data_IF_670423452160
#
_entry.id   IF_670423452160
#
_cell.length_a   1.000
_cell.length_b   1.000
_cell.length_c   1.000
_cell.angle_alpha   90.00
_cell.angle_beta   90.00
_cell.angle_gamma   90.00
#
_symmetry.space_group_name_H-M   'P 1'
#
loop_
_entity.id
_entity.type
_entity.pdbx_description
1 polymer ?
#
# COMPACT_ATOMS: atom_id res chain seq x y z
N UNK A 1 -6.52 -65.40 78.21
CA UNK A 1 -7.10 -63.67 78.84
C UNK A 1 -7.15 -63.02 77.78
N UNK A 2 -8.67 -62.85 77.28
CA UNK A 2 -8.84 -62.30 75.95
C UNK A 2 -8.23 -60.57 76.18
N UNK A 3 -8.73 -60.05 74.60
CA UNK A 3 -9.54 -58.84 74.76
C UNK A 3 -9.79 -58.93 72.95
N UNK A 4 -10.51 -58.80 72.44
CA UNK A 4 -10.91 -58.40 70.94
C UNK A 4 -10.26 -56.58 70.59
N UNK A 5 -10.33 -56.67 69.46
CA UNK A 5 -9.93 -55.14 69.23
C UNK A 5 -10.67 -54.93 67.73
N UNK A 6 -12.08 -53.95 67.70
CA UNK A 6 -12.56 -54.13 66.29
C UNK A 6 -11.72 -53.36 65.76
N UNK A 7 -11.59 -53.66 64.75
CA UNK A 7 -11.28 -52.72 63.62
C UNK A 7 -12.73 -51.94 62.97
N UNK A 8 -12.67 -50.31 62.69
CA UNK A 8 -13.45 -49.21 62.41
C UNK A 8 -13.05 -48.89 60.92
N UNK A 9 -13.56 -49.53 59.65
CA UNK A 9 -13.58 -49.01 58.57
C UNK A 9 -13.80 -47.49 58.31
N UNK A 10 -12.85 -46.91 57.95
CA UNK A 10 -13.69 -45.30 57.12
C UNK A 10 -13.55 -45.50 55.88
N UNK A 11 -14.91 -45.34 55.86
CA UNK A 11 -15.10 -44.76 54.29
C UNK A 11 -14.52 -43.41 53.95
N UNK A 12 -13.69 -43.79 53.17
CA UNK A 12 -13.14 -42.29 52.35
C UNK A 12 -14.14 -41.98 51.33
N UNK A 13 -14.84 -40.82 51.23
CA UNK A 13 -15.59 -40.34 49.62
C UNK A 13 -14.88 -39.81 48.90
N UNK A 14 -14.17 -40.54 47.90
CA UNK A 14 -13.51 -39.52 46.72
C UNK A 14 -14.40 -38.43 46.14
N UNK A 15 -14.57 -37.17 46.84
CA UNK A 15 -14.96 -36.30 45.78
C UNK A 15 -14.20 -36.22 44.70
N UNK A 16 -14.38 -36.91 43.43
CA UNK A 16 -13.84 -36.24 41.94
C UNK A 16 -14.49 -34.82 42.15
N UNK A 17 -13.32 -33.23 41.76
CA UNK A 17 -13.33 -32.89 41.22
C UNK A 17 -14.11 -32.61 39.73
N UNK A 18 -15.19 -32.35 39.26
CA UNK A 18 -15.51 -32.54 37.84
C UNK A 18 -15.33 -30.90 37.89
N UNK A 19 -14.19 -30.93 37.07
CA UNK A 19 -13.79 -29.82 36.33
C UNK A 19 -14.87 -29.19 35.40
N UNK A 20 -15.60 -28.37 35.16
CA UNK A 20 -16.31 -28.15 33.69
C UNK A 20 -15.39 -28.19 32.60
N UNK A 21 -16.07 -28.65 31.56
CA UNK A 21 -15.04 -28.53 30.33
C UNK A 21 -15.38 -27.22 29.73
N UNK A 22 -13.59 -26.88 29.99
CA UNK A 22 -13.82 -25.18 28.91
C UNK A 22 -14.64 -26.01 27.39
N UNK A 23 -14.95 -24.80 27.22
CA UNK A 23 -16.15 -24.80 25.68
C UNK A 23 -15.06 -25.13 24.96
N UNK A 24 -14.90 -25.19 23.63
CA UNK A 24 -14.33 -25.13 22.02
C UNK A 24 -13.97 -23.92 22.20
N UNK A 25 -12.59 -23.72 21.59
CA UNK A 25 -11.92 -22.17 21.26
C UNK A 25 -12.73 -21.94 20.26
N UNK A 26 -13.54 -20.80 20.23
CA UNK A 26 -14.14 -20.41 19.46
C UNK A 26 -13.63 -20.23 18.05
N UNK A 27 -13.59 -20.46 16.53
CA UNK A 27 -13.30 -20.45 15.23
C UNK A 27 -12.80 -19.11 15.27
N UNK A 28 -10.90 -18.94 15.74
CA UNK A 28 -10.45 -18.20 14.77
C UNK A 28 -11.10 -17.24 13.30
N UNK A 29 -11.84 -16.32 13.57
CA UNK A 29 -11.91 -15.71 12.27
C UNK A 29 -10.97 -15.91 11.34
N UNK A 30 -11.61 -16.43 10.39
CA UNK A 30 -11.00 -16.83 8.50
C UNK A 30 -9.91 -15.17 8.77
N UNK A 31 -8.62 -15.65 8.76
CA UNK A 31 -7.91 -14.42 8.50
C UNK A 31 -8.50 -13.57 7.17
N UNK A 32 -9.16 -12.53 7.10
CA UNK A 32 -9.58 -11.60 5.86
C UNK A 32 -8.19 -11.43 5.21
N UNK A 33 -8.65 -12.54 3.79
CA UNK A 33 -7.46 -11.97 2.81
C UNK A 33 -7.43 -11.00 2.35
N UNK A 34 -6.52 -10.26 1.79
CA UNK A 34 -5.95 -8.63 1.55
C UNK A 34 -6.63 -8.56 0.38
N UNK A 35 -7.20 -7.44 -0.35
CA UNK A 35 -7.84 -7.48 -1.40
C UNK A 35 -7.06 -7.58 -2.80
N UNK A 36 -7.79 -8.49 -3.83
CA UNK A 36 -6.41 -8.47 -5.01
C UNK A 36 -5.77 -9.48 -4.55
N UNK A 37 -5.50 -10.09 -3.50
CA UNK A 37 -4.64 -11.33 -3.25
C UNK A 37 -4.53 -12.85 -4.11
N UNK A 38 -5.73 -13.17 -4.36
CA UNK A 38 -6.30 -14.10 -4.97
C UNK A 38 -5.74 -13.97 -6.61
N UNK A 39 -5.78 -12.98 -7.21
CA UNK A 39 -5.29 -12.90 -8.78
C UNK A 39 -4.20 -12.96 -8.79
N UNK A 40 -3.29 -12.18 -7.84
CA UNK A 40 -1.88 -11.44 -7.92
C UNK A 40 -1.55 -12.34 -8.90
N UNK A 41 -0.52 -11.69 -9.43
CA UNK A 41 0.51 -12.13 -10.64
C UNK A 41 1.70 -12.38 -9.31
N UNK A 42 3.15 -13.29 -9.80
CA UNK A 42 4.51 -13.48 -9.42
C UNK A 42 4.91 -12.11 -10.19
N UNK A 43 6.37 -11.48 -9.28
CA UNK A 43 6.73 -10.07 -9.75
C UNK A 43 8.26 -10.87 -10.30
N UNK A 44 8.64 -9.38 -10.94
CA UNK A 44 10.32 -10.12 -11.18
C UNK A 44 11.14 -8.83 -11.16
N UNK A 45 12.37 -8.91 -10.69
CA UNK A 45 13.38 -7.71 -10.27
C UNK A 45 13.37 -7.60 -11.86
N UNK A 46 13.58 -6.09 -11.54
CA UNK A 46 14.01 -5.40 -13.33
C UNK A 46 15.32 -3.96 -12.73
N UNK A 47 16.16 -3.76 -13.87
CA UNK A 47 16.70 -2.34 -13.65
C UNK A 47 16.87 -1.85 -15.24
N UNK A 48 16.62 -0.24 -14.80
CA UNK A 48 17.25 0.21 -16.29
C UNK A 48 18.19 1.63 -15.73
N UNK A 49 18.44 2.18 -17.29
CA UNK A 49 19.42 3.58 -16.77
C UNK A 49 18.37 4.62 -16.02
N UNK A 50 18.56 5.08 -14.88
CA UNK A 50 18.01 6.52 -14.27
C UNK A 50 18.82 7.90 -14.52
N UNK A 51 18.35 8.79 -13.76
CA UNK A 51 19.37 9.93 -13.82
C UNK A 51 20.70 10.16 -13.08
N UNK A 52 20.75 9.14 -11.92
CA UNK A 52 21.82 8.97 -10.94
C UNK A 52 22.87 7.68 -11.24
N UNK A 53 22.49 7.02 -12.13
CA UNK A 53 22.78 5.40 -12.46
C UNK A 53 21.74 4.59 -12.37
N UNK A 54 21.87 3.38 -12.32
CA UNK A 54 20.68 2.09 -12.59
C UNK A 54 19.89 2.16 -11.30
N UNK A 55 18.31 2.85 -11.83
CA UNK A 55 17.50 2.10 -11.01
C UNK A 55 16.87 0.46 -10.74
N UNK A 56 16.48 0.23 -10.12
CA UNK A 56 15.99 -1.18 -9.86
C UNK A 56 14.50 -1.13 -9.47
N UNK A 57 13.68 -2.00 -9.65
CA UNK A 57 12.24 -2.48 -9.82
C UNK A 57 11.87 -3.44 -9.45
N UNK A 58 10.38 -3.15 -9.55
CA UNK A 58 9.76 -4.37 -9.32
C UNK A 58 8.28 -4.59 -10.22
N UNK A 59 8.91 -5.72 -10.99
CA UNK A 59 8.02 -5.80 -12.15
C UNK A 59 6.62 -6.83 -12.48
N UNK A 60 5.40 -6.69 -12.81
CA UNK A 60 4.85 -7.94 -12.90
C UNK A 60 3.75 -7.38 -14.24
N UNK A 61 3.83 -8.18 -15.45
CA UNK A 61 2.92 -7.92 -16.04
C UNK A 61 1.53 -8.45 -16.03
N UNK A 62 0.46 -7.33 -16.72
CA UNK A 62 -0.90 -7.97 -16.78
C UNK A 62 -1.47 -9.45 -16.93
N UNK A 63 -2.38 -9.64 -16.16
CA UNK A 63 -3.23 -10.47 -16.57
C UNK A 63 -3.91 -10.61 -18.21
N UNK A 64 -3.07 -11.33 -19.11
CA UNK A 64 -3.50 -10.60 -20.50
C UNK A 64 -3.81 -9.59 -21.31
N UNK A 65 -4.29 -8.70 -22.05
CA UNK A 65 -3.75 -7.36 -23.12
C UNK A 65 -3.88 -6.75 -21.73
N UNK A 66 -3.01 -5.84 -21.68
CA UNK A 66 -3.00 -4.51 -20.44
C UNK A 66 -3.99 -3.85 -20.74
N UNK A 67 -5.29 -3.32 -19.80
CA UNK A 67 -5.74 -2.20 -20.29
C UNK A 67 -4.75 -0.95 -19.76
N UNK A 68 -3.74 -0.73 -18.74
CA UNK A 68 -2.86 0.26 -18.69
C UNK A 68 -2.07 -0.78 -17.58
N UNK A 69 -1.40 0.98 -17.61
CA UNK A 69 -0.18 0.41 -16.63
C UNK A 69 0.41 1.19 -15.44
N UNK A 70 0.17 0.83 -14.38
CA UNK A 70 0.46 1.31 -13.10
C UNK A 70 1.74 1.33 -12.32
N UNK A 71 2.71 2.57 -12.58
CA UNK A 71 3.67 2.83 -10.76
C UNK A 71 2.95 2.50 -9.97
N UNK A 72 4.18 2.17 -8.84
CA UNK A 72 3.56 1.62 -7.65
C UNK A 72 4.79 2.58 -6.81
N UNK A 73 4.95 3.37 -6.04
CA UNK A 73 5.40 4.25 -5.30
C UNK A 73 5.36 3.81 -3.66
N UNK A 74 6.15 2.96 -3.27
CA UNK A 74 6.57 2.47 -1.95
C UNK A 74 6.52 3.29 -0.90
N UNK A 75 5.92 3.18 0.64
CA UNK A 75 6.06 3.38 1.80
C UNK A 75 7.50 4.04 2.47
N UNK A 76 7.60 4.37 3.40
CA UNK A 76 8.91 5.07 3.72
C UNK A 76 9.93 3.80 4.17
N UNK A 77 9.91 2.68 4.01
CA UNK A 77 10.96 1.44 4.38
C UNK A 77 11.08 0.83 3.05
N UNK A 78 10.76 1.95 1.50
CA UNK A 78 11.14 0.90 0.65
C UNK A 78 10.58 0.25 0.05
N UNK A 79 11.43 -0.68 -1.23
CA UNK A 79 11.22 -1.86 -2.19
C UNK A 79 11.12 -2.35 -0.88
N UNK A 80 9.86 -3.00 -0.11
CA UNK A 80 9.86 -4.50 0.32
C UNK A 80 8.56 -5.87 0.03
N UNK A 81 8.53 -6.65 0.27
CA UNK A 81 7.57 -7.16 -0.03
C UNK A 81 6.17 -7.34 -0.08
N UNK A 82 5.66 -6.36 0.57
CA UNK A 82 4.09 -5.70 0.64
C UNK A 82 3.97 -4.87 -0.53
N UNK A 83 5.06 -4.13 -0.77
CA UNK A 83 4.80 -3.53 -2.43
C UNK A 83 4.90 -4.32 -3.48
N UNK A 84 5.87 -5.54 -3.32
CA UNK A 84 5.86 -6.49 -4.32
C UNK A 84 4.58 -7.11 -4.74
N UNK A 85 3.77 -7.43 -3.07
CA UNK A 85 2.58 -7.89 -3.43
C UNK A 85 1.36 -7.23 -4.13
N UNK A 86 1.62 -5.84 -4.02
CA UNK A 86 0.20 -4.83 -4.61
C UNK A 86 0.77 -4.50 -5.92
N UNK A 87 2.09 -4.51 -6.76
CA UNK A 87 2.30 -5.08 -7.96
C UNK A 87 1.82 -5.66 -8.51
N UNK A 88 1.89 -7.25 -7.83
CA UNK A 88 0.88 -8.35 -8.11
C UNK A 88 -0.27 -8.48 -8.32
N UNK A 89 -1.23 -7.99 -7.35
CA UNK A 89 -2.45 -7.53 -7.00
C UNK A 89 -3.12 -6.78 -8.30
N UNK A 90 -2.28 -5.69 -8.94
CA UNK A 90 -2.30 -4.86 -9.96
C UNK A 90 -2.12 -5.62 -11.09
N UNK A 91 -1.60 -6.02 -11.37
CA UNK A 91 -1.31 -7.03 -12.06
C UNK A 91 -2.52 -8.19 -12.43
N UNK A 92 -2.42 -8.63 -11.51
CA UNK A 92 -3.73 -9.51 -11.42
C UNK A 92 -5.33 -9.40 -11.55
N UNK A 93 -5.26 -8.06 -11.67
CA UNK A 93 -6.64 -6.95 -12.24
C UNK A 93 -6.49 -6.64 -13.77
N UNK A 94 -5.29 -6.73 -14.23
CA UNK A 94 -5.27 -6.83 -15.64
C UNK A 94 -4.28 -5.26 -16.23
N UNK A 95 -3.65 -4.67 -15.12
CA UNK A 95 -2.73 -3.45 -15.24
C UNK A 95 -1.16 -4.01 -15.11
N UNK A 96 -0.31 -3.66 -16.50
CA UNK A 96 0.49 -3.90 -16.26
C UNK A 96 1.62 -3.12 -14.89
N UNK A 97 2.33 -3.30 -14.25
CA UNK A 97 3.11 -2.64 -13.36
C UNK A 97 4.41 -2.86 -12.53
N UNK A 98 4.59 -1.90 -12.48
CA UNK A 98 6.10 -1.29 -11.92
C UNK A 98 6.37 -0.72 -10.34
N UNK A 99 7.13 -1.28 -9.47
CA UNK A 99 7.39 -0.44 -8.48
C UNK A 99 9.14 -0.29 -8.91
N UNK A 100 9.44 1.24 -7.78
CA UNK A 100 10.54 2.31 -8.03
C UNK A 100 11.27 1.36 -6.79
N UNK A 101 12.54 1.36 -6.46
CA UNK A 101 13.37 0.84 -5.76
C UNK A 101 13.78 2.79 -5.37
N UNK A 102 13.43 3.71 -4.84
CA UNK A 102 13.67 4.78 -4.27
C UNK A 102 15.28 4.87 -4.00
N UNK A 103 15.67 3.61 -3.32
CA UNK A 103 17.05 3.75 -2.44
C UNK A 103 17.54 2.74 -3.47
N UNK A 104 17.61 2.82 -4.95
CA UNK A 104 18.58 2.38 -5.91
C UNK A 104 19.73 2.80 -5.86
N UNK A 105 20.38 4.07 -5.55
CA UNK A 105 21.32 5.10 -5.90
C UNK A 105 22.72 4.40 -4.39
N UNK A 106 21.56 3.98 -3.21
CA UNK A 106 22.08 3.58 -2.15
C UNK A 106 22.48 2.09 -2.08
N UNK A 107 22.35 1.26 -3.32
CA UNK A 107 22.43 0.18 -3.84
C UNK A 107 20.95 -1.05 -3.30
N UNK A 108 19.53 -0.20 -3.38
CA UNK A 108 18.77 -0.86 -3.21
C UNK A 108 17.96 -1.34 -2.12
N UNK A 109 17.04 -1.19 -1.54
CA UNK A 109 16.01 -1.01 -0.27
C UNK A 109 17.05 -2.53 0.04
N UNK A 110 16.79 -3.68 -0.49
CA UNK A 110 17.41 -4.89 0.34
C UNK A 110 18.66 -5.08 0.95
N UNK A 111 19.25 -3.53 0.73
CA UNK A 111 21.37 -3.80 1.21
C UNK A 111 20.69 -3.19 2.60
N UNK A 112 19.43 -2.68 3.32
CA UNK A 112 19.53 -2.07 4.65
C UNK A 112 18.87 -3.35 5.41
N UNK A 113 19.72 -3.78 6.60
CA UNK A 113 18.78 -4.93 7.56
C UNK A 113 17.92 -4.07 8.81
N UNK A 114 17.77 -3.16 9.04
CA UNK A 114 16.95 -2.28 9.59
C UNK A 114 16.30 -1.57 8.84
N UNK A 115 14.52 -1.54 8.82
CA UNK A 115 14.41 -0.85 8.22
C UNK A 115 13.65 0.65 8.21
N UNK A 116 14.30 0.91 9.80
CA UNK A 116 14.59 2.85 10.08
C UNK A 116 16.27 3.22 9.45
N UNK A 117 16.51 2.19 9.21
CA UNK A 117 18.01 2.65 8.76
C UNK A 117 17.84 2.96 6.88
N UNK A 118 16.64 1.94 6.48
CA UNK A 118 15.69 2.25 5.03
C UNK A 118 15.27 4.05 5.31
N UNK A 119 14.37 4.13 6.01
CA UNK A 119 14.09 4.93 6.00
C UNK A 119 14.64 6.47 6.37
N UNK A 120 15.90 6.24 7.55
CA UNK A 120 16.96 7.42 7.33
C UNK A 120 17.26 7.67 6.41
N UNK A 121 17.76 7.06 5.46
CA UNK A 121 18.60 6.97 3.89
C UNK A 121 17.47 7.54 2.89
N UNK A 122 16.10 7.24 2.56
CA UNK A 122 14.77 7.98 2.21
C UNK A 122 14.89 9.85 2.85
N UNK A 123 15.29 9.71 4.25
CA UNK A 123 14.78 11.42 4.69
C UNK A 123 16.02 12.05 4.29
N UNK A 124 17.62 11.50 3.56
CA UNK A 124 18.62 12.23 3.19
C UNK A 124 18.18 12.30 1.92
N UNK A 125 17.35 12.17 1.25
CA UNK A 125 17.10 12.45 -0.26
C UNK A 125 16.75 14.03 -0.66
N UNK A 126 17.06 14.20 -1.25
CA UNK A 126 16.63 15.41 -2.07
C UNK A 126 14.74 15.56 -2.36
N UNK A 127 13.57 16.08 -2.58
CA UNK A 127 12.73 15.88 -3.24
C UNK A 127 13.04 16.17 -4.50
N UNK A 128 13.94 16.62 -5.02
CA UNK A 128 13.92 16.90 -6.63
C UNK A 128 14.55 15.31 -7.32
N UNK A 129 15.38 15.21 -6.43
CA UNK A 129 15.81 13.29 -7.06
C UNK A 129 14.93 12.48 -7.08
N UNK A 130 13.93 12.32 -5.90
CA UNK A 130 12.56 11.63 -6.40
C UNK A 130 12.06 11.82 -7.36
N UNK A 131 11.45 12.86 -7.66
CA UNK A 131 10.95 13.39 -9.00
C UNK A 131 11.40 13.07 -10.31
N UNK A 132 12.77 13.17 -10.21
CA UNK A 132 14.06 12.45 -11.21
C UNK A 132 13.73 11.01 -11.55
N UNK A 133 13.94 10.07 -10.43
CA UNK A 133 13.90 9.20 -10.52
C UNK A 133 12.36 8.25 -10.98
N UNK A 134 11.43 9.05 -10.57
CA UNK A 134 9.70 9.03 -10.40
C UNK A 134 9.35 8.86 -12.19
N UNK A 135 10.38 10.20 -12.60
CA UNK A 135 9.83 10.58 -14.32
C UNK A 135 10.49 9.36 -14.76
N UNK A 136 11.47 9.18 -14.46
CA UNK A 136 12.41 7.53 -15.17
C UNK A 136 11.46 6.46 -15.04
N UNK A 137 11.10 6.19 -13.96
CA UNK A 137 10.34 5.21 -14.07
C UNK A 137 9.07 5.26 -15.00
N UNK A 138 8.06 6.36 -14.44
CA UNK A 138 7.16 6.61 -15.58
C UNK A 138 7.83 6.22 -17.57
N UNK A 139 8.63 6.98 -17.66
CA UNK A 139 9.29 6.35 -18.94
C UNK A 139 9.51 4.82 -19.27
N UNK A 140 10.17 4.24 -18.43
CA UNK A 140 10.51 2.85 -18.59
C UNK A 140 8.89 2.18 -18.13
N UNK A 141 8.35 2.49 -17.51
CA UNK A 141 6.56 1.87 -17.47
C UNK A 141 6.26 2.06 -18.93
N UNK A 142 6.29 2.87 -19.49
CA UNK A 142 5.15 3.77 -21.14
C UNK A 142 6.16 3.15 -22.03
N UNK A 143 7.42 2.51 -21.72
CA UNK A 143 8.43 1.56 -22.86
C UNK A 143 8.30 0.39 -23.02
N UNK A 144 7.70 -0.28 -21.76
CA UNK A 144 7.59 -1.35 -21.77
C UNK A 144 6.19 -2.01 -21.79
N UNK A 145 5.08 -1.37 -22.40
CA UNK A 145 3.60 -1.14 -22.24
C UNK A 145 3.00 -0.76 -23.60
N UNK A 146 3.96 -0.14 -24.37
CA UNK A 146 3.51 0.05 -25.91
C UNK A 146 2.38 1.22 -25.82
N UNK A 147 2.84 2.61 -25.07
CA UNK A 147 2.50 3.83 -25.03
C UNK A 147 1.24 3.39 -24.26
N UNK A 148 0.57 2.25 -23.30
CA UNK A 148 -0.73 2.29 -22.71
C UNK A 148 -0.52 3.34 -21.68
N UNK A 149 -2.16 3.43 -21.41
CA UNK A 149 -2.17 4.71 -20.61
C UNK A 149 -1.63 4.71 -19.22
N UNK A 150 -1.04 5.27 -18.64
CA UNK A 150 -0.27 5.63 -17.17
C UNK A 150 -1.10 5.99 -15.81
N UNK A 151 -0.84 5.69 -15.18
CA UNK A 151 -1.19 5.69 -13.87
C UNK A 151 -0.32 5.63 -12.62
N UNK A 152 -0.35 6.03 -11.48
CA UNK A 152 0.88 5.68 -10.17
C UNK A 152 -0.53 5.85 -9.28
N UNK A 153 -0.16 4.97 -8.55
CA UNK A 153 -0.41 4.69 -6.52
C UNK A 153 0.99 4.52 -5.82
N UNK A 154 0.06 5.56 -4.86
CA UNK A 154 1.61 5.25 -3.64
C UNK A 154 0.84 5.94 -2.19
N UNK A 155 1.70 5.24 -1.64
CA UNK A 155 1.33 4.79 0.13
C UNK A 155 2.13 5.74 1.14
N UNK A 156 1.55 6.23 1.81
CA UNK A 156 2.36 6.79 2.89
C UNK A 156 3.30 8.05 2.53
N UNK A 157 4.39 8.22 2.30
CA UNK A 157 5.33 8.75 1.98
C UNK A 157 4.88 8.64 0.68
N UNK A 158 5.34 6.94 -0.26
CA UNK A 158 4.76 7.36 -1.73
C UNK A 158 3.17 7.95 -1.96
N UNK A 159 2.79 7.98 -1.25
CA UNK A 159 1.48 8.97 -1.51
C UNK A 159 1.76 10.33 -1.67
N UNK A 160 2.63 10.84 -0.55
CA UNK A 160 2.75 12.51 -0.46
C UNK A 160 4.15 12.67 -1.67
N UNK A 161 4.51 11.53 -2.52
CA UNK A 161 5.54 11.86 -3.58
C UNK A 161 4.64 11.69 -5.14
N UNK A 162 2.94 11.07 -4.61
CA UNK A 162 2.23 11.25 -5.69
C UNK A 162 1.76 13.05 -6.09
N UNK A 163 1.19 13.33 -4.74
CA UNK A 163 1.29 15.05 -4.77
C UNK A 163 1.86 15.49 -5.35
N UNK A 164 3.29 15.27 -4.90
CA UNK A 164 4.72 16.37 -5.00
C UNK A 164 5.04 16.04 -6.84
N UNK A 165 4.83 14.78 -7.52
CA UNK A 165 4.82 14.57 -8.78
C UNK A 165 3.76 14.87 -9.78
N UNK A 166 2.84 15.27 -9.02
CA UNK A 166 1.56 15.98 -9.97
C UNK A 166 2.18 17.78 -9.52
N UNK A 167 2.48 18.08 -8.75
CA UNK A 167 2.80 19.69 -8.62
C UNK A 167 4.45 19.82 -9.32
N UNK A 168 5.01 18.47 -9.44
CA UNK A 168 6.35 18.80 -10.11
C UNK A 168 5.82 19.04 -12.25
N UNK A 169 4.48 18.77 -12.33
CA UNK A 169 3.98 18.46 -14.07
C UNK A 169 4.27 17.22 -14.52
N UNK A 170 3.80 16.39 -14.34
CA UNK A 170 3.82 15.25 -14.74
C UNK A 170 2.40 14.91 -16.20
N UNK A 171 2.82 15.21 -17.28
CA UNK A 171 1.65 15.25 -18.04
C UNK A 171 1.17 14.07 -18.61
N UNK A 172 1.91 12.43 -18.49
CA UNK A 172 2.02 11.58 -19.05
C UNK A 172 0.66 10.71 -18.36
N UNK A 173 0.47 11.13 -17.39
CA UNK A 173 -0.12 10.59 -16.19
C UNK A 173 -1.82 10.56 -16.72
N UNK A 174 -2.42 9.37 -16.83
CA UNK A 174 -3.83 10.01 -17.28
C UNK A 174 -4.82 9.31 -15.41
N UNK A 175 -3.74 9.04 -14.21
CA UNK A 175 -5.26 9.09 -13.37
C UNK A 175 -3.59 8.94 -12.48
N UNK A 176 -3.88 9.47 -10.90
CA UNK A 176 -2.87 9.35 -9.97
C UNK A 176 -3.86 9.01 -8.56
N UNK A 177 -3.29 7.93 -7.63
CA UNK A 177 -4.29 7.68 -6.35
C UNK A 177 -2.96 7.93 -5.18
N UNK A 178 -2.90 9.02 -4.48
CA UNK A 178 -2.18 8.56 -2.87
C UNK A 178 -3.15 7.89 -2.25
N UNK A 179 -2.72 7.68 -1.08
CA UNK A 179 -3.36 6.71 -0.50
C UNK A 179 -2.49 7.32 1.15
N UNK A 180 -3.07 8.22 1.80
CA UNK A 180 -3.04 8.60 3.34
C UNK A 180 -1.69 9.28 2.95
N UNK A 181 -0.91 10.17 2.50
CA UNK A 181 0.19 10.84 1.73
C UNK A 181 -0.23 12.49 2.03
N UNK A 182 0.96 12.86 2.77
CA UNK A 182 1.29 14.55 2.97
C UNK A 182 1.28 15.20 1.82
N UNK A 183 0.53 15.83 1.67
CA UNK A 183 0.22 17.32 0.91
C UNK A 183 1.24 18.14 0.76
N UNK A 184 1.77 18.48 0.17
CA UNK A 184 2.93 19.54 -0.07
C UNK A 184 2.29 20.72 -0.16
N UNK A 185 3.13 21.80 0.79
CA UNK A 185 2.86 22.90 0.86
C UNK A 185 2.43 24.11 -0.71
N UNK A 186 1.56 24.52 -0.79
CA UNK A 186 0.64 25.60 -1.67
C UNK A 186 0.82 24.62 -3.26
N UNK A 187 0.25 23.26 -3.28
CA UNK A 187 0.69 22.52 -4.61
C UNK A 187 -0.41 23.48 -5.75
N UNK A 188 0.37 23.50 -7.36
CA UNK A 188 0.09 23.52 -8.16
C UNK A 188 0.38 22.29 -9.25
N UNK A 189 -1.27 22.30 -9.56
CA UNK A 189 -1.30 20.61 -10.42
C UNK A 189 -1.35 20.96 -11.77
N UNK A 190 -1.30 22.50 -12.36
CA UNK A 190 -1.92 23.30 -13.40
C UNK A 190 -0.76 22.10 -14.66
N UNK A 191 0.46 21.71 -14.65
CA UNK A 191 1.26 21.31 -15.01
C UNK A 191 0.51 19.50 -15.67
N UNK A 192 0.12 18.84 -15.01
CA UNK A 192 -0.40 17.43 -14.70
C UNK A 192 -2.18 17.65 -14.56
N UNK A 193 -2.73 18.26 -15.02
CA UNK A 193 -4.48 18.38 -15.79
C UNK A 193 -4.87 17.38 -15.70
N UNK A 194 -4.45 16.30 -17.23
CA UNK A 194 -4.89 15.00 -17.70
C UNK A 194 -5.08 14.09 -16.68
N UNK A 195 -4.32 14.04 -15.46
CA UNK A 195 -4.27 13.07 -14.60
C UNK A 195 -5.42 13.15 -13.89
N UNK A 196 -6.78 11.90 -13.63
CA UNK A 196 -7.65 12.10 -12.93
C UNK A 196 -7.41 11.46 -10.99
N UNK A 197 -7.22 12.60 -10.15
CA UNK A 197 -6.94 12.14 -8.46
C UNK A 197 -8.58 11.32 -7.81
N UNK A 198 -8.05 10.14 -7.54
CA UNK A 198 -8.51 9.63 -6.60
C UNK A 198 -7.62 9.22 -5.00
N UNK A 199 -8.30 10.65 -4.43
CA UNK A 199 -7.12 10.82 -2.98
C UNK A 199 -7.96 9.71 -1.62
N UNK A 200 -7.20 8.98 -1.03
CA UNK A 200 -7.67 8.22 0.03
C UNK A 200 -7.06 8.78 1.36
N UNK A 201 -8.03 8.90 2.41
CA UNK A 201 -7.25 9.34 3.40
C UNK A 201 -8.00 8.79 4.84
N UNK A 202 -7.28 8.22 5.68
CA UNK A 202 -8.07 7.75 7.63
C UNK A 202 -8.92 8.73 7.86
N UNK A 203 -9.85 9.03 8.91
CA UNK A 203 -10.50 9.56 9.12
C UNK A 203 -10.04 9.76 10.71
N UNK A 204 -9.32 8.82 11.24
CA UNK A 204 -8.23 8.36 12.63
C UNK A 204 -6.57 9.25 12.54
N UNK A 205 -6.10 9.51 11.02
CA UNK A 205 -4.85 10.16 10.69
C UNK A 205 -5.09 11.70 10.51
N UNK A 206 -6.11 12.38 11.36
CA UNK A 206 -5.50 14.03 12.01
C UNK A 206 -4.61 14.48 10.85
N UNK A 207 -3.55 14.04 11.34
CA UNK A 207 -2.11 14.60 10.78
C UNK A 207 -2.04 14.81 9.21
N UNK A 208 -2.71 13.41 8.36
CA UNK A 208 -2.79 13.90 6.70
C UNK A 208 -3.80 14.12 5.96
N UNK A 209 -5.25 13.83 6.93
CA UNK A 209 -6.51 14.26 6.70
C UNK A 209 -6.97 15.60 6.87
N UNK A 210 -6.37 16.47 7.58
CA UNK A 210 -6.27 17.88 7.66
C UNK A 210 -6.02 18.77 6.76
N UNK A 211 -5.00 17.94 5.69
CA UNK A 211 -5.12 18.39 4.49
C UNK A 211 -5.71 18.11 2.96
N UNK A 212 -6.76 17.23 3.69
CA UNK A 212 -7.82 17.19 2.45
C UNK A 212 -8.22 18.66 1.98
N UNK A 213 -8.81 19.45 2.58
CA UNK A 213 -9.58 20.42 1.75
C UNK A 213 -8.82 21.59 1.19
N UNK A 214 -6.83 21.44 1.38
CA UNK A 214 -6.46 22.20 0.68
C UNK A 214 -6.07 21.26 -0.57
N UNK A 215 -6.03 20.20 -0.74
CA UNK A 215 -6.13 19.44 -1.94
C UNK A 215 -7.42 19.39 -2.49
N UNK A 216 -8.61 19.17 -2.09
CA UNK A 216 -9.84 19.63 -2.99
C UNK A 216 -9.76 20.93 -3.69
N UNK A 217 -9.08 22.09 -2.69
CA UNK A 217 -9.05 23.22 -3.52
C UNK A 217 -7.64 23.36 -4.48
N UNK A 218 -7.02 22.63 -4.17
CA UNK A 218 -5.39 22.67 -5.55
C UNK A 218 -6.38 21.93 -6.99
N UNK A 219 -6.56 21.05 -6.24
CA UNK A 219 -7.49 20.11 -7.81
C UNK A 219 -8.51 21.23 -8.67
N UNK A 220 -9.82 21.61 -7.56
CA UNK A 220 -10.20 22.31 -8.32
C UNK A 220 -9.70 23.33 -9.07
N UNK A 221 -8.65 23.97 -8.69
CA UNK A 221 -8.22 25.26 -9.36
C UNK A 221 -7.23 25.16 -10.63
N UNK A 222 -6.91 23.37 -10.46
CA UNK A 222 -6.47 23.14 -12.16
C UNK A 222 -7.05 22.29 -12.69
N UNK A 223 -8.62 22.24 -12.28
CA UNK A 223 -9.28 21.74 -13.34
C UNK A 223 -9.43 19.95 -13.34
N UNK A 224 -8.76 19.59 -12.49
CA UNK A 224 -8.83 17.82 -12.79
C UNK A 224 -10.07 17.62 -12.22
N UNK A 225 -10.35 16.17 -13.16
CA UNK A 225 -10.73 15.37 -12.33
C UNK A 225 -10.51 14.36 -10.96
N UNK A 226 -11.69 14.46 -10.23
CA UNK A 226 -11.27 13.45 -9.06
C UNK A 226 -12.44 13.70 -7.87
N UNK A 227 -11.53 12.39 -7.39
CA UNK A 227 -12.28 12.12 -6.06
C UNK A 227 -11.49 12.17 -4.66
N UNK A 228 -11.86 12.34 -3.28
CA UNK A 228 -11.24 12.39 -2.23
C UNK A 228 -12.15 11.89 -0.97
N UNK A 229 -11.65 10.57 -0.70
CA UNK A 229 -12.37 9.72 0.19
C UNK A 229 -11.83 9.50 1.76
N UNK A 230 -12.36 9.42 2.48
CA UNK A 230 -12.31 9.52 4.46
C UNK A 230 -12.94 8.15 4.36
N UNK A 231 -11.89 7.25 4.49
CA UNK A 231 -12.23 6.09 4.99
C UNK A 231 -12.63 6.51 6.92
N UNK A 232 -14.26 6.29 7.02
CA UNK A 232 -14.05 6.31 8.44
C UNK A 232 -13.35 5.28 9.12
N UNK A 233 -13.28 5.43 10.66
CA UNK A 233 -12.69 4.45 11.30
C UNK A 233 -11.46 3.87 11.12
N UNK A 234 -11.01 4.61 10.05
CA UNK A 234 -9.06 3.91 9.88
C UNK A 234 -8.33 4.85 10.04
N UNK A 235 -7.39 4.41 9.89
CA UNK A 235 -5.98 5.24 10.61
C UNK A 235 -4.99 5.17 9.77
N UNK A 236 -3.64 5.91 9.67
CA UNK A 236 -2.55 6.21 8.70
C UNK A 236 -2.55 4.57 8.51
N UNK A 237 -1.96 4.59 6.96
CA UNK A 237 -1.36 3.15 6.21
C UNK A 237 -2.47 2.05 6.88
N UNK A 238 -4.18 1.91 6.66
CA UNK A 238 -5.11 1.14 6.52
C UNK A 238 -4.81 0.12 5.48
N UNK A 239 -4.92 0.00 4.20
CA UNK A 239 -4.62 -0.62 3.78
C UNK A 239 -3.29 -1.57 3.62
N UNK A 240 -2.68 -1.13 4.20
CA UNK A 240 -1.04 -1.58 4.43
C UNK A 240 -1.73 -3.23 5.32
N UNK A 241 -1.89 -4.78 4.77
CA UNK A 241 -1.73 -6.06 5.42
C UNK A 241 -1.24 -5.98 6.47
N UNK A 242 0.14 -5.80 6.00
CA UNK A 242 1.66 -5.99 6.84
C UNK A 242 1.89 -4.69 8.24
N UNK A 243 0.58 -3.95 8.40
CA UNK A 243 0.42 -2.87 9.63
C UNK A 243 -0.57 -3.39 10.55
N UNK A 244 -0.04 -2.80 11.75
CA UNK A 244 -0.68 -3.04 12.87
C UNK A 244 -2.22 -2.15 12.53
N UNK A 245 -2.03 -1.40 11.61
CA UNK A 245 -3.52 -0.21 11.27
C UNK A 245 -3.96 -0.80 10.39
N UNK A 246 -3.87 -1.88 9.66
CA UNK A 246 -4.79 -2.48 8.70
C UNK A 246 -5.96 -2.36 8.98
N UNK A 247 -6.78 -1.96 8.12
CA UNK A 247 -8.73 -2.07 7.87
C UNK A 247 -8.73 -2.94 6.78
N UNK A 248 -9.31 -4.09 7.37
CA UNK A 248 -9.94 -4.90 6.02
C UNK A 248 -11.01 -4.27 5.09
N UNK A 249 -11.93 -3.77 6.11
CA UNK A 249 -13.23 -3.01 5.25
C UNK A 249 -12.72 -1.56 4.72
N UNK A 250 -11.70 -0.96 5.05
CA UNK A 250 -11.61 0.15 4.04
C UNK A 250 -10.53 0.23 3.46
N UNK A 251 -9.95 -1.02 3.80
CA UNK A 251 -8.74 -1.35 2.65
C UNK A 251 -9.88 -1.97 1.23
N UNK A 252 -10.87 -3.05 1.58
CA UNK A 252 -11.73 -3.18 0.62
C UNK A 252 -12.56 -2.45 -0.11
N UNK A 253 -12.98 -1.38 0.40
CA UNK A 253 -13.57 -0.22 -0.40
C UNK A 253 -12.66 0.15 -0.95
N UNK A 254 -11.41 0.84 -0.80
CA UNK A 254 -10.63 1.09 -1.38
C UNK A 254 -10.09 0.88 -2.46
N UNK A 255 -9.51 -0.42 -2.52
CA UNK A 255 -9.66 -1.10 -3.56
C UNK A 255 -10.64 -1.19 -4.72
N UNK A 256 -11.94 -1.39 -4.19
CA UNK A 256 -12.94 -1.42 -5.28
C UNK A 256 -13.13 -0.11 -6.36
N UNK A 257 -12.74 1.08 -5.13
CA UNK A 257 -12.84 2.15 -6.00
C UNK A 257 -11.88 2.60 -6.80
N UNK A 258 -10.60 2.21 -6.23
CA UNK A 258 -9.10 1.99 -7.04
C UNK A 258 -9.51 1.58 -8.34
N UNK A 259 -10.26 0.51 -8.34
CA UNK A 259 -10.78 -0.88 -9.93
C UNK A 259 -11.23 0.35 -10.45
N UNK A 260 -12.38 0.60 -10.15
CA UNK A 260 -13.32 1.32 -10.59
C UNK A 260 -13.28 2.83 -11.90
N UNK A 261 -11.88 3.40 -10.27
CA UNK A 261 -10.90 4.65 -11.09
C UNK A 261 -10.20 3.92 -12.26
N UNK A 262 -9.04 3.16 -12.07
CA UNK A 262 -8.50 2.68 -13.62
C UNK A 262 -8.96 2.22 -14.47
N UNK A 263 -10.49 1.71 -14.35
CA UNK A 263 -11.43 1.55 -15.55
C UNK A 263 -11.85 2.41 -16.60
N UNK A 264 -12.10 3.46 -15.15
CA UNK A 264 -12.23 4.72 -16.09
C UNK A 264 -11.43 5.88 -16.50
N UNK A 265 -10.30 5.39 -16.15
CA UNK A 265 -9.20 6.48 -16.62
C UNK A 265 -7.85 5.76 -17.40
N UNK A 266 -7.79 4.97 -17.22
CA UNK A 266 -6.79 3.80 -17.98
C UNK A 266 -7.35 2.72 -18.92
N UNK A 267 -8.69 3.12 -19.46
CA UNK A 267 -9.23 1.87 -20.43
C UNK A 267 -8.93 2.41 -21.70
#
# INVERSE_FOLDING_TARGET
>A
MGLSGGAAAALIASCGDRRPAQPPPSPSPAAVRPPGSDTARPTEPITWSGPQGQLQGSWAAAAGTPRGAILVIHENKGLNDWVRSVVGRLAGIGYSALAVDLLSAEGGTATFSDPAAATAALSAISPQRFIADLSSAIGELGRRTDGRPLGVVGFCFGGGLVWRLLAAGEPRLAAAVPFYGPLPDSPDFSGSRQAAVLGFYGALDQRVTSSEPAAEAALVRAHMDHDLVIEPDADHAFFNDTSPRYDPAAAADAWQRLQDWFVRHLS
#
